data_IF_980101583415
#
_entry.id   IF_980101583415
#
_cell.length_a   1.000
_cell.length_b   1.000
_cell.length_c   1.000
_cell.angle_alpha   90.00
_cell.angle_beta   90.00
_cell.angle_gamma   90.00
#
_symmetry.space_group_name_H-M   'P 1'
#
loop_
_entity.id
_entity.type
_entity.pdbx_description
1 polymer ?
#
# COMPACT_ATOMS: atom_id res chain seq x y z
N UNK A 1 -3.07 14.01 -2.08
CA UNK A 1 -3.89 12.67 -2.41
C UNK A 1 -3.06 11.45 -3.64
N UNK A 2 -2.13 11.06 -2.95
CA UNK A 2 -1.45 10.34 -4.25
C UNK A 2 -2.39 8.91 -4.67
N UNK A 3 -2.54 8.53 -3.98
CA UNK A 3 -3.22 7.08 -4.18
C UNK A 3 -4.99 6.92 -3.77
N UNK A 4 -5.35 6.20 -4.63
CA UNK A 4 -6.65 6.09 -4.58
C UNK A 4 -7.41 4.30 -3.69
N UNK A 5 -8.12 4.82 -3.43
CA UNK A 5 -8.91 3.24 -2.56
C UNK A 5 -8.91 2.14 -3.93
N UNK A 6 -8.52 1.00 -3.96
CA UNK A 6 -8.82 0.18 -4.69
C UNK A 6 -7.60 0.04 -5.95
N UNK A 7 -6.26 1.19 -5.59
CA UNK A 7 -5.16 1.41 -6.13
C UNK A 7 -4.23 0.08 -5.99
N UNK A 8 -3.52 -0.46 -6.89
CA UNK A 8 -2.35 -1.37 -6.83
C UNK A 8 -0.85 -0.64 -6.18
N UNK A 9 -0.41 -0.92 -5.18
CA UNK A 9 1.25 -0.42 -4.92
C UNK A 9 1.69 -0.93 -4.19
N UNK A 10 2.96 -0.61 -4.50
CA UNK A 10 4.65 -1.44 -3.99
C UNK A 10 4.41 -1.12 -2.82
N UNK A 11 4.69 -2.29 -1.62
CA UNK A 11 4.92 -2.23 -0.31
C UNK A 11 7.03 -1.82 -0.43
N UNK A 12 7.12 -1.45 1.09
CA UNK A 12 8.46 -0.44 1.08
C UNK A 12 8.95 -1.79 0.79
N UNK A 13 10.32 -1.84 0.08
CA UNK A 13 11.31 -3.35 0.04
C UNK A 13 12.02 -3.27 0.90
N UNK A 14 12.06 -2.86 1.82
CA UNK A 14 12.95 -2.90 3.33
C UNK A 14 12.13 -3.92 4.00
N UNK A 15 11.03 -4.26 4.13
CA UNK A 15 10.61 -6.03 4.97
C UNK A 15 9.56 -6.54 3.56
N UNK A 16 8.83 -5.93 2.76
CA UNK A 16 8.28 -6.53 1.61
C UNK A 16 8.17 -6.40 0.43
N UNK A 17 9.59 -7.03 -0.32
CA UNK A 17 10.87 -6.89 -1.23
C UNK A 17 9.51 -7.54 -2.39
N UNK A 18 9.11 -7.18 -3.47
CA UNK A 18 8.32 -7.46 -4.86
C UNK A 18 7.03 -7.69 -4.40
N UNK A 19 6.42 -7.17 -3.08
CA UNK A 19 4.56 -7.34 -2.70
C UNK A 19 4.34 -6.40 -3.16
N UNK A 20 3.06 -7.28 -4.01
CA UNK A 20 2.49 -5.71 -4.31
C UNK A 20 0.86 -6.00 -3.44
N UNK A 21 0.58 -4.70 -2.61
CA UNK A 21 -1.17 -4.60 -2.31
C UNK A 21 -2.23 -3.63 -2.38
N UNK A 22 -2.64 -3.35 -2.25
CA UNK A 22 -4.59 -2.75 -2.72
C UNK A 22 -4.75 -1.81 -1.82
N UNK A 23 -4.62 -0.49 -2.10
CA UNK A 23 -5.30 0.48 -1.31
C UNK A 23 -6.53 0.14 -0.82
N UNK A 24 -7.12 -0.21 0.46
CA UNK A 24 -8.23 -0.34 0.86
C UNK A 24 -9.09 0.53 2.01
N UNK A 25 -7.92 1.57 2.58
CA UNK A 25 -9.06 2.76 3.12
C UNK A 25 -7.47 4.14 3.09
N UNK A 26 -7.42 5.30 3.26
CA UNK A 26 -6.90 6.04 4.19
C UNK A 26 -6.89 6.74 5.08
N UNK A 27 -6.04 7.30 5.62
CA UNK A 27 -6.76 8.01 6.88
C UNK A 27 -5.34 9.20 7.37
N UNK A 28 -5.91 10.19 8.52
CA UNK A 28 -4.79 10.94 8.38
C UNK A 28 -4.08 10.57 8.91
N UNK A 29 -3.60 8.78 9.33
CA UNK A 29 -2.28 8.47 9.87
C UNK A 29 -1.52 8.01 8.97
N UNK A 30 -2.25 7.29 7.84
CA UNK A 30 -1.56 6.67 6.66
C UNK A 30 -2.54 6.11 5.75
N UNK A 31 -2.00 4.88 4.84
CA UNK A 31 -2.70 4.49 4.11
C UNK A 31 -2.88 2.96 4.63
N UNK A 32 -4.01 2.35 4.36
CA UNK A 32 -4.21 1.04 4.87
C UNK A 32 -4.05 0.08 3.50
N UNK A 33 -3.75 -1.28 3.36
CA UNK A 33 -2.85 -1.75 2.12
C UNK A 33 -3.18 -2.93 2.14
N UNK A 34 -3.67 -3.69 2.17
CA UNK A 34 -4.30 -5.35 2.02
C UNK A 34 -2.71 -6.05 1.31
N UNK A 35 -2.27 -7.08 1.26
CA UNK A 35 -1.54 -7.47 0.63
C UNK A 35 -1.72 -9.29 1.15
N UNK A 36 -1.20 -10.06 0.60
CA UNK A 36 -0.66 -11.41 1.11
C UNK A 36 -2.62 -12.11 0.92
N UNK A 37 -3.32 -11.67 0.73
CA UNK A 37 -4.84 -11.93 0.68
C UNK A 37 -5.94 -11.56 1.78
N UNK A 38 -4.69 -11.71 2.75
CA UNK A 38 -5.19 -11.57 4.47
C UNK A 38 -5.13 -9.96 5.46
N UNK A 39 -3.78 -10.13 4.93
CA UNK A 39 -3.00 -9.19 5.79
C UNK A 39 -2.93 -7.44 5.14
N UNK A 40 -3.12 -6.50 6.45
CA UNK A 40 -3.63 -5.70 6.83
C UNK A 40 -2.79 -4.71 7.12
N UNK A 41 -2.08 -3.62 6.71
CA UNK A 41 -1.52 -3.17 7.26
C UNK A 41 -1.71 -1.43 6.97
N UNK A 42 -1.13 -0.34 7.83
CA UNK A 42 -0.82 0.86 7.47
C UNK A 42 0.38 1.18 7.43
N UNK A 43 0.60 1.75 5.99
CA UNK A 43 1.57 3.01 5.20
C UNK A 43 1.58 4.02 5.35
N UNK A 44 2.99 4.96 5.07
CA UNK A 44 3.33 6.95 5.12
C UNK A 44 2.94 6.57 3.24
N UNK A 45 2.40 7.38 3.14
CA UNK A 45 2.49 7.77 1.45
C UNK A 45 3.81 7.41 0.99
N UNK A 46 5.06 7.94 1.93
CA UNK A 46 6.44 8.42 1.39
C UNK A 46 6.71 6.26 1.47
N UNK A 47 6.52 5.77 1.75
CA UNK A 47 7.00 3.77 1.89
C UNK A 47 6.17 3.73 0.94
N UNK A 48 4.78 3.81 -0.04
CA UNK A 48 4.59 2.98 -0.98
C UNK A 48 5.01 3.92 -2.18
N UNK A 49 5.26 2.99 -3.22
CA UNK A 49 4.92 3.17 -4.49
C UNK A 49 4.06 2.61 -5.27
N UNK A 50 3.69 3.93 -6.11
CA UNK A 50 2.81 3.50 -7.33
C UNK A 50 3.05 2.34 -8.21
N UNK A 51 2.08 0.88 -7.98
CA UNK A 51 2.39 -0.08 -9.12
C UNK A 51 1.96 0.31 -10.73
N UNK A 52 2.63 0.51 -11.54
CA UNK A 52 2.50 0.51 -12.88
C UNK A 52 2.91 -0.88 -13.18
N UNK A 53 1.83 -1.34 -13.81
CA UNK A 53 1.69 -2.42 -14.41
C UNK A 53 2.71 -2.29 -15.46
#
# INVERSE_FOLDING_TARGET
MRYKIGQLVRLPETKYVGVVGTVIAENKVGILVRFNGIQELYFKEEELKAYKK
#
